data_IF_716856309012
#
_entry.id   IF_716856309012
#
_cell.length_a   1.000
_cell.length_b   1.000
_cell.length_c   1.000
_cell.angle_alpha   90.00
_cell.angle_beta   90.00
_cell.angle_gamma   90.00
#
_symmetry.space_group_name_H-M   'P 1'
#
loop_
_entity.id
_entity.type
_entity.pdbx_description
1 polymer ?
#
# COMPACT_ATOMS: atom_id res chain seq x y z
N UNK A 1 -0.62 5.89 22.16
CA UNK A 1 -0.71 4.37 22.01
C UNK A 1 -0.23 4.55 20.55
N UNK A 2 0.99 3.15 19.93
CA UNK A 2 1.52 3.39 18.28
C UNK A 2 -0.49 3.25 17.56
N UNK A 3 0.02 4.05 16.30
CA UNK A 3 -1.35 4.06 15.32
C UNK A 3 -1.35 2.33 15.52
N UNK A 4 -2.91 1.48 15.14
CA UNK A 4 -2.91 0.66 14.99
C UNK A 4 -3.83 0.43 13.46
N UNK A 5 -3.15 -0.34 12.38
CA UNK A 5 -3.54 -0.31 10.93
C UNK A 5 -4.20 -1.60 10.32
N UNK A 6 -4.92 -1.54 9.58
CA UNK A 6 -5.95 -2.25 8.83
C UNK A 6 -5.09 -2.46 7.56
N UNK A 7 -5.07 -3.68 7.21
CA UNK A 7 -4.17 -3.80 5.93
C UNK A 7 -4.85 -4.53 5.04
N UNK A 8 -5.04 -3.80 3.66
CA UNK A 8 -5.53 -4.52 2.25
C UNK A 8 -4.47 -4.72 1.65
N UNK A 9 -4.19 -6.21 0.98
CA UNK A 9 -3.54 -6.27 0.17
C UNK A 9 -3.49 -7.22 -1.09
N UNK A 10 -3.39 -7.59 -2.12
CA UNK A 10 -3.59 -8.09 -2.94
C UNK A 10 -2.38 -8.06 -4.46
N UNK A 11 -2.82 -9.27 -5.66
CA UNK A 11 -1.37 -9.01 -6.76
C UNK A 11 -2.13 -9.74 -7.71
N UNK A 12 -1.74 -9.85 -8.67
CA UNK A 12 -1.79 -10.82 -9.83
C UNK A 12 -0.83 -12.03 -9.57
N UNK A 13 -0.98 -13.00 -11.03
CA UNK A 13 -0.13 -14.17 -10.16
C UNK A 13 1.37 -13.53 -9.89
N UNK A 14 1.84 -12.51 -10.78
CA UNK A 14 3.39 -12.49 -10.95
C UNK A 14 4.43 -11.54 -9.48
N UNK A 15 2.78 -11.39 -8.81
CA UNK A 15 3.59 -11.20 -7.19
C UNK A 15 3.18 -11.81 -6.07
N UNK A 16 2.72 -13.24 -6.52
CA UNK A 16 2.36 -14.19 -5.19
C UNK A 16 3.18 -14.37 -4.35
N UNK A 17 4.18 -14.65 -4.61
CA UNK A 17 5.50 -15.33 -3.76
C UNK A 17 5.90 -13.77 -3.07
N UNK A 18 5.65 -12.92 -2.91
CA UNK A 18 5.86 -11.50 -2.33
C UNK A 18 4.83 -11.16 -1.70
N UNK A 19 4.03 -11.04 -2.28
CA UNK A 19 2.44 -10.66 -1.65
C UNK A 19 2.60 -11.87 0.07
N UNK A 20 2.38 -13.03 -0.16
CA UNK A 20 2.58 -14.13 0.84
C UNK A 20 3.79 -13.91 1.53
N UNK A 21 4.85 -13.46 2.02
CA UNK A 21 6.27 -12.95 2.51
C UNK A 21 6.02 -11.72 3.30
N UNK A 22 5.14 -10.90 2.58
CA UNK A 22 4.75 -9.74 3.57
C UNK A 22 3.30 -9.73 4.03
N UNK A 23 2.70 -10.35 3.37
CA UNK A 23 1.65 -10.76 4.08
C UNK A 23 1.60 -11.61 5.76
N UNK A 24 2.53 -12.49 5.93
CA UNK A 24 2.94 -13.31 7.09
C UNK A 24 3.95 -12.19 8.02
N UNK A 25 4.22 -10.94 7.11
CA UNK A 25 4.99 -10.26 7.78
C UNK A 25 3.95 -9.07 8.86
N UNK A 26 3.33 -8.47 7.86
CA UNK A 26 2.09 -7.76 8.38
C UNK A 26 1.43 -8.52 8.97
N UNK A 27 0.96 -9.85 9.26
CA UNK A 27 0.21 -10.48 10.51
C UNK A 27 1.32 -10.69 11.82
N UNK A 28 2.36 -10.91 11.72
CA UNK A 28 3.79 -10.92 12.83
C UNK A 28 3.42 -9.31 13.53
N UNK A 29 3.31 -8.38 12.88
CA UNK A 29 3.83 -7.22 13.43
C UNK A 29 2.55 -6.13 14.32
N UNK A 30 3.24 -6.17 15.76
CA UNK A 30 1.67 -5.97 16.72
C UNK A 30 0.92 -4.21 16.38
N UNK A 31 1.79 -3.92 15.22
CA UNK A 31 0.70 -2.42 14.95
C UNK A 31 0.09 -2.81 13.46
N UNK A 32 -0.36 -3.96 13.53
CA UNK A 32 -1.57 -4.49 12.37
C UNK A 32 -2.48 -5.25 12.92
N UNK A 33 -3.41 -4.66 13.01
CA UNK A 33 -4.79 -5.46 13.66
C UNK A 33 -5.24 -6.60 12.81
N UNK A 34 -5.16 -6.63 11.52
CA UNK A 34 -5.81 -7.52 10.55
C UNK A 34 -5.70 -7.18 9.28
N UNK A 35 -5.11 -8.39 8.70
CA UNK A 35 -4.74 -8.12 7.07
C UNK A 35 -5.89 -8.93 6.22
N UNK A 36 -6.20 -8.13 5.06
CA UNK A 36 -7.86 -8.29 4.39
C UNK A 36 -7.11 -9.36 2.72
N UNK A 37 -6.67 -10.02 2.54
CA UNK A 37 -6.06 -10.58 1.26
C UNK A 37 -7.03 -10.13 0.33
N UNK A 38 -7.23 -9.56 -1.03
CA UNK A 38 -8.03 -10.13 -1.78
C UNK A 38 -7.68 -10.35 -3.24
N UNK A 39 -6.73 -11.17 -3.01
CA UNK A 39 -6.18 -12.21 -3.63
C UNK A 39 -5.04 -11.70 -5.29
N UNK A 40 -4.11 -12.40 -5.80
CA UNK A 40 -4.79 -13.95 -6.08
C UNK A 40 -4.24 -15.01 -5.18
N UNK A 41 -4.57 -15.83 -4.87
CA UNK A 41 -4.35 -16.56 -4.13
C UNK A 41 -4.09 -18.11 -4.02
N UNK A 42 -3.88 -18.45 -5.89
CA UNK A 42 -3.04 -19.51 -6.47
C UNK A 42 -2.02 -19.11 -7.33
N UNK A 43 -1.22 -20.00 -8.02
CA UNK A 43 -0.08 -19.47 -9.20
C UNK A 43 -0.88 -19.45 -10.39
N UNK A 44 -2.15 -20.31 -10.54
CA UNK A 44 -2.95 -19.94 -11.79
C UNK A 44 -4.18 -19.36 -11.64
N UNK A 45 -4.11 -18.71 -10.34
CA UNK A 45 -4.98 -17.37 -10.51
C UNK A 45 -4.82 -16.35 -11.52
N UNK A 46 -5.60 -16.64 -12.88
CA UNK A 46 -5.42 -15.52 -13.74
C UNK A 46 -6.14 -14.17 -13.55
N UNK A 47 -7.05 -13.69 -13.13
CA UNK A 47 -7.01 -12.35 -12.38
C UNK A 47 -6.88 -11.39 -12.70
N UNK A 48 -6.89 -10.57 -13.77
CA UNK A 48 -6.43 -9.77 -14.46
C UNK A 48 -5.99 -8.58 -12.79
N UNK A 49 -4.82 -7.75 -13.20
CA UNK A 49 -4.08 -7.24 -11.77
C UNK A 49 -5.59 -6.05 -11.49
N UNK A 50 -6.00 -5.47 -12.59
CA UNK A 50 -6.72 -4.08 -12.34
C UNK A 50 -8.20 -4.66 -11.74
N UNK A 51 -8.43 -5.68 -11.72
CA UNK A 51 -9.81 -6.18 -10.72
C UNK A 51 -9.39 -6.60 -9.21
N UNK A 52 -8.11 -6.83 -8.93
CA UNK A 52 -7.34 -7.04 -7.79
C UNK A 52 -7.10 -5.38 -7.30
N UNK A 53 -6.65 -4.74 -7.63
CA UNK A 53 -6.52 -3.13 -7.43
C UNK A 53 -7.42 -2.76 -7.31
N UNK A 54 -8.58 -3.06 -7.84
CA UNK A 54 -10.26 -2.58 -7.73
C UNK A 54 -10.69 -2.91 -6.29
N UNK A 55 -10.64 -4.14 -6.01
CA UNK A 55 -10.95 -4.61 -4.82
C UNK A 55 -10.56 -4.65 -3.56
N UNK A 56 -8.72 -3.94 -3.42
CA UNK A 56 -8.43 -3.29 -2.95
C UNK A 56 -8.82 -2.39 -2.66
N UNK A 57 -8.91 -1.16 -3.48
CA UNK A 57 -9.28 0.13 -3.67
C UNK A 57 -11.09 0.33 -3.61
N UNK A 58 -11.53 -0.43 -3.71
CA UNK A 58 -13.48 -0.33 -2.80
C UNK A 58 -13.60 -0.18 -1.88
N UNK A 59 -12.84 -0.57 -0.70
CA UNK A 59 -12.37 -0.55 0.70
C UNK A 59 -12.40 0.89 1.29
N UNK A 60 -11.73 1.87 0.16
CA UNK A 60 -11.11 2.91 0.99
C UNK A 60 -11.52 4.28 -0.40
N UNK A 61 -12.37 5.76 0.00
CA UNK A 61 -12.44 6.77 -0.65
C UNK A 61 -11.37 7.25 -0.89
N UNK A 62 -10.97 7.79 -2.08
CA UNK A 62 -10.01 9.14 -2.22
C UNK A 62 -8.69 8.29 -2.19
N UNK A 63 -8.33 7.60 -3.09
CA UNK A 63 -7.12 6.54 -2.90
C UNK A 63 -6.03 6.92 -3.79
N UNK A 64 -5.08 7.49 -3.00
CA UNK A 64 -3.63 7.18 -3.53
C UNK A 64 -3.11 6.30 -3.40
N UNK A 65 -2.11 5.99 -4.82
CA UNK A 65 -1.14 5.09 -4.59
C UNK A 65 -0.07 5.06 -5.21
N UNK A 66 0.73 4.61 -5.09
CA UNK A 66 2.68 4.88 -5.36
C UNK A 66 3.19 3.66 -5.73
N UNK A 67 4.04 3.47 -6.75
CA UNK A 67 5.11 2.78 -6.95
C UNK A 67 6.21 3.26 -5.81
N UNK A 68 6.98 2.63 -5.36
CA UNK A 68 7.64 3.23 -4.29
C UNK A 68 9.10 1.59 -3.96
N UNK A 69 10.27 1.65 -4.28
CA UNK A 69 11.51 0.93 -4.21
C UNK A 69 12.92 1.52 -3.72
N UNK A 70 12.60 2.78 -2.45
CA UNK A 70 13.38 2.62 -2.12
C UNK A 70 12.97 4.10 -0.45
N UNK A 71 13.79 3.96 0.11
CA UNK A 71 13.10 4.54 1.86
C UNK A 71 12.67 5.71 1.75
N UNK A 72 13.40 6.68 0.72
CA UNK A 72 12.82 7.78 0.94
C UNK A 72 11.73 8.07 0.20
N UNK A 73 11.40 7.07 -1.09
CA UNK A 73 10.13 7.87 -1.86
C UNK A 73 9.32 6.78 -0.60
N UNK A 74 8.97 5.45 -0.15
CA UNK A 74 8.36 5.18 0.99
C UNK A 74 7.98 6.32 1.91
N UNK A 75 8.93 6.97 2.81
CA UNK A 75 8.49 8.01 3.64
C UNK A 75 7.91 8.88 2.79
N UNK A 76 8.01 9.58 1.97
CA UNK A 76 7.45 10.74 1.18
C UNK A 76 5.70 10.43 0.65
N UNK A 77 5.93 9.02 -0.09
CA UNK A 77 4.16 8.47 0.11
C UNK A 77 3.45 8.96 1.11
N UNK A 78 4.12 8.82 2.26
CA UNK A 78 2.63 9.35 3.60
C UNK A 78 2.84 10.30 3.76
N UNK A 79 4.25 11.21 4.11
CA UNK A 79 4.35 12.17 4.83
C UNK A 79 3.72 13.13 3.73
N UNK A 80 3.85 13.28 2.00
CA UNK A 80 3.53 14.38 1.04
C UNK A 80 2.60 14.29 0.52
N UNK A 81 2.48 12.57 0.04
CA UNK A 81 1.44 12.47 -0.94
C UNK A 81 0.04 11.86 0.00
N UNK A 82 -0.07 11.37 1.27
CA UNK A 82 -0.90 10.57 2.21
C UNK A 82 -1.30 9.63 1.14
N UNK A 83 -0.35 8.85 0.66
CA UNK A 83 -0.88 7.95 -0.44
C UNK A 83 -1.04 6.34 0.87
N UNK A 84 -2.08 6.06 0.83
CA UNK A 84 -3.16 4.44 1.33
C UNK A 84 -2.40 3.40 0.36
N UNK A 85 -2.08 3.52 -0.79
CA UNK A 85 -1.56 2.26 -1.01
C UNK A 85 0.01 2.70 -1.63
N UNK A 86 1.08 1.32 -1.33
CA UNK A 86 2.06 1.17 -1.65
C UNK A 86 1.90 -0.41 -2.51
N UNK A 87 2.38 -0.14 -3.73
CA UNK A 87 3.05 -1.17 -5.02
C UNK A 87 4.42 -1.51 -5.02
N UNK A 88 4.85 -2.83 -4.94
CA UNK A 88 6.14 -3.13 -5.45
C UNK A 88 5.66 -4.01 -6.55
N UNK A 89 7.06 -3.95 -7.33
CA UNK A 89 7.47 -5.06 -8.29
C UNK A 89 8.01 -5.93 -8.14
N UNK A 90 7.66 -7.49 -8.46
CA UNK A 90 8.34 -8.33 -7.64
C UNK A 90 9.78 -8.71 -8.62
N UNK A 91 9.47 -8.48 -10.00
CA UNK A 91 10.29 -8.39 -10.87
C UNK A 91 11.31 -7.38 -10.45
N UNK A 92 10.93 -6.68 -9.98
CA UNK A 92 12.05 -5.47 -9.86
C UNK A 92 13.20 -5.09 -9.13
N UNK A 93 12.28 -5.21 -7.72
CA UNK A 93 12.95 -5.37 -6.33
C UNK A 93 12.96 -6.28 -5.65
N UNK A 94 14.06 -6.59 -5.00
CA UNK A 94 14.58 -7.80 -4.26
C UNK A 94 13.03 -7.56 -3.15
N UNK A 95 13.57 -9.36 -2.78
CA UNK A 95 12.38 -9.64 -1.61
C UNK A 95 12.50 -8.95 -0.02
N UNK A 96 14.09 -9.02 0.38
CA UNK A 96 14.17 -8.38 1.57
C UNK A 96 14.04 -6.96 1.98
N UNK A 97 14.39 -6.18 0.44
CA UNK A 97 14.59 -5.09 0.64
C UNK A 97 12.86 -4.40 0.55
N UNK A 98 12.35 -5.38 -0.07
CA UNK A 98 10.40 -4.73 -0.11
C UNK A 98 10.07 -5.08 1.24
N UNK A 99 10.70 -6.13 1.72
CA UNK A 99 9.91 -6.43 2.94
C UNK A 99 10.39 -5.15 4.08
N UNK A 100 11.45 -4.88 4.10
CA UNK A 100 12.31 -3.83 4.59
C UNK A 100 11.29 -2.38 4.35
N UNK A 101 11.00 -2.08 3.40
CA UNK A 101 10.20 -0.62 2.87
C UNK A 101 8.69 -0.99 2.94
N UNK A 102 8.11 -2.35 3.15
CA UNK A 102 6.55 -2.46 3.85
C UNK A 102 6.59 -2.19 5.39
N UNK A 103 7.40 -2.57 5.71
CA UNK A 103 8.03 -2.34 7.17
C UNK A 103 7.93 -0.92 7.87
N UNK A 104 8.83 -0.21 6.92
CA UNK A 104 9.15 0.89 7.49
C UNK A 104 7.84 2.01 7.08
N UNK A 105 7.13 1.65 6.01
CA UNK A 105 5.86 1.83 5.37
C UNK A 105 5.02 2.42 6.89
N UNK A 106 4.68 1.54 7.65
CA UNK A 106 4.20 1.57 8.93
C UNK A 106 4.54 2.31 10.00
N UNK A 107 5.71 2.96 9.95
CA UNK A 107 6.82 3.59 11.10
C UNK A 107 5.50 5.18 10.51
N UNK A 108 5.25 5.76 9.35
CA UNK A 108 4.81 6.79 8.88
C UNK A 108 3.56 7.29 8.99
N UNK A 109 2.88 8.98 9.77
CA UNK A 109 1.79 9.03 9.58
C UNK A 109 1.82 10.23 8.79
N UNK A 110 0.69 10.72 8.19
CA UNK A 110 0.90 11.87 7.56
C UNK A 110 -0.01 12.65 8.21
N UNK A 111 0.74 13.94 8.50
CA UNK A 111 0.56 15.35 9.45
C UNK A 111 -0.38 16.25 8.08
N UNK A 112 -1.83 16.06 8.62
CA UNK A 112 -2.75 17.37 8.31
C UNK A 112 -2.57 18.74 8.10
N UNK A 113 -1.85 19.30 9.00
CA UNK A 113 -1.24 20.62 9.47
C UNK A 113 -0.20 21.01 8.04
N UNK A 114 0.61 20.02 7.45
CA UNK A 114 1.54 20.02 6.76
C UNK A 114 1.02 20.94 5.41
N UNK A 115 2.50 21.62 5.43
CA UNK A 115 2.17 22.24 3.35
C UNK A 115 2.04 20.93 2.63
N UNK A 116 2.08 19.87 2.95
CA UNK A 116 1.62 19.11 1.69
C UNK A 116 0.02 18.75 1.65
N UNK A 117 -0.40 19.12 2.73
CA UNK A 117 -2.20 18.95 2.99
C UNK A 117 -2.76 19.91 1.40
N UNK A 118 -2.18 20.92 1.66
CA UNK A 118 -2.80 21.41 0.69
C UNK A 118 -2.73 21.28 -0.87
N UNK A 119 -1.54 20.67 -0.71
CA UNK A 119 -1.56 19.78 -2.40
C UNK A 119 -2.56 18.84 -2.35
N UNK A 120 -2.06 17.80 -1.33
CA UNK A 120 -3.22 16.80 -1.38
C UNK A 120 -4.31 17.15 -1.42
N UNK A 121 -5.02 18.25 -1.10
CA UNK A 121 -6.22 19.39 -0.95
C UNK A 121 -6.88 18.99 -2.50
N UNK A 122 -5.76 20.19 -2.79
CA UNK A 122 -6.15 20.09 -4.28
C UNK A 122 -6.51 19.18 -5.60
N UNK A 123 -5.71 18.02 -5.49
CA UNK A 123 -6.00 16.45 -5.55
C UNK A 123 -7.61 16.29 -5.58
N UNK A 124 -8.06 15.93 -4.36
CA UNK A 124 -9.35 15.81 -4.31
C UNK A 124 -10.10 16.49 -4.66
N UNK A 125 -10.40 17.75 -4.58
CA UNK A 125 -11.42 19.18 -4.89
C UNK A 125 -10.94 18.76 -6.72
N UNK A 126 -10.37 18.22 -7.44
CA UNK A 126 -10.59 17.70 -9.00
C UNK A 126 -11.13 16.17 -9.27
N UNK A 127 -10.90 15.74 -7.63
CA UNK A 127 -11.50 14.07 -7.81
C UNK A 127 -12.84 14.54 -8.04
N UNK A 128 -13.62 15.49 -7.05
CA UNK A 128 -14.51 15.38 -6.88
C UNK A 128 -15.65 16.51 -7.84
N UNK A 129 -14.83 17.66 -8.82
CA UNK A 129 -15.16 18.20 -10.20
C UNK A 129 -15.56 17.27 -11.69
N UNK A 130 -15.19 15.91 -11.60
CA UNK A 130 -14.90 15.06 -12.50
C UNK A 130 -15.96 13.81 -12.18
#
# INVERSE_FOLDING_TARGET
MAPQWRIVMGCDEAGLSYKNKIKADFEADPRVISVVDVGSGAPDDKTPYPTRAAAAARIVKGIRAVTAHDSFSVERSVKSNNAQVLCFGERVVGIELARKLAKEWLDHEFDPASASAKKVEEICQLEEEA
#
